data_IF_453665944634
#
_entry.id   IF_453665944634
#
_cell.length_a   1.000
_cell.length_b   1.000
_cell.length_c   1.000
_cell.angle_alpha   90.00
_cell.angle_beta   90.00
_cell.angle_gamma   90.00
#
_symmetry.space_group_name_H-M   'P 1'
#
loop_
_entity.id
_entity.type
_entity.pdbx_description
1 polymer ?
#
# COMPACT_ATOMS: atom_id res chain seq x y z
N UNK A 1 -1.32 -5.49 9.49
CA UNK A 1 -2.46 -4.81 10.32
C UNK A 1 -3.43 -5.06 9.97
N UNK A 2 -4.95 -6.27 10.71
CA UNK A 2 -6.07 -6.26 9.89
C UNK A 2 -7.02 -5.33 11.05
N UNK A 3 -7.52 -4.37 10.17
CA UNK A 3 -8.55 -3.83 10.95
C UNK A 3 -9.61 -4.65 11.64
N UNK A 4 -9.81 -3.94 12.68
CA UNK A 4 -11.04 -4.69 13.31
C UNK A 4 -12.38 -4.53 12.66
N UNK A 5 -13.04 -5.73 12.05
CA UNK A 5 -14.77 -5.36 11.58
C UNK A 5 -15.08 -4.42 12.71
N UNK A 6 -15.69 -3.34 11.80
CA UNK A 6 -16.83 -2.53 12.42
C UNK A 6 -18.07 -3.52 12.90
N UNK A 7 -18.36 -3.24 14.24
CA UNK A 7 -19.52 -3.95 14.77
C UNK A 7 -20.93 -3.82 13.57
N UNK A 8 -21.56 -4.90 13.28
CA UNK A 8 -23.12 -4.61 12.99
C UNK A 8 -24.02 -4.03 13.47
N UNK A 9 -24.66 -3.36 12.94
CA UNK A 9 -25.72 -2.80 13.90
C UNK A 9 -26.30 -4.02 14.58
N UNK A 10 -27.06 -4.14 15.53
CA UNK A 10 -27.53 -5.28 16.21
C UNK A 10 -29.16 -5.36 15.28
N UNK A 11 -28.98 -7.14 15.17
CA UNK A 11 -29.82 -7.15 14.26
C UNK A 11 -31.46 -7.16 15.01
N UNK A 12 -32.42 -6.63 14.79
CA UNK A 12 -33.88 -6.28 14.54
C UNK A 12 -34.44 -7.80 15.64
N UNK A 13 -35.02 -7.62 16.89
CA UNK A 13 -35.25 -9.04 17.49
C UNK A 13 -36.42 -9.69 17.28
N UNK A 14 -36.82 -9.34 15.90
CA UNK A 14 -38.15 -9.91 14.94
C UNK A 14 -37.28 -10.59 13.80
N UNK A 15 -37.21 -11.43 13.66
CA UNK A 15 -36.58 -12.49 12.50
C UNK A 15 -37.70 -12.26 11.35
N UNK A 16 -38.97 -11.77 11.17
CA UNK A 16 -40.23 -11.36 10.08
C UNK A 16 -39.93 -10.13 9.81
N UNK A 17 -39.21 -9.41 10.65
CA UNK A 17 -39.58 -7.76 9.41
C UNK A 17 -37.93 -7.44 9.73
N UNK A 18 -37.11 -7.61 8.32
CA UNK A 18 -35.92 -7.15 7.60
C UNK A 18 -36.16 -5.60 8.19
N UNK A 19 -34.74 -5.34 8.75
CA UNK A 19 -34.46 -3.77 8.08
C UNK A 19 -34.39 -3.33 6.58
N UNK A 20 -35.16 -1.87 6.56
CA UNK A 20 -35.19 -1.55 4.99
C UNK A 20 -33.41 -1.16 4.95
N UNK A 21 -33.62 -1.72 3.42
CA UNK A 21 -32.22 -1.38 2.58
C UNK A 21 -31.97 0.14 2.64
N UNK A 22 -31.43 0.96 3.33
CA UNK A 22 -31.62 2.62 2.37
C UNK A 22 -30.48 2.71 2.14
N UNK A 23 -29.96 3.85 1.07
CA UNK A 23 -29.11 4.25 0.45
C UNK A 23 -28.00 4.65 1.08
N UNK A 24 -28.09 4.64 2.58
CA UNK A 24 -27.17 4.80 3.32
C UNK A 24 -26.32 4.11 3.70
N UNK A 25 -27.26 2.73 4.43
CA UNK A 25 -26.82 1.20 4.31
C UNK A 25 -25.80 0.43 3.21
N UNK A 26 -26.68 1.16 1.89
CA UNK A 26 -25.65 0.51 0.81
C UNK A 26 -24.78 0.95 0.72
N UNK A 27 -24.43 2.58 1.43
CA UNK A 27 -23.22 3.44 1.20
C UNK A 27 -22.31 3.09 2.08
N UNK A 28 -22.24 2.57 2.88
CA UNK A 28 -21.83 1.64 3.82
C UNK A 28 -21.06 0.33 3.46
N UNK A 29 -21.78 -0.54 2.86
CA UNK A 29 -21.89 -2.23 2.52
C UNK A 29 -19.76 -2.03 1.90
N UNK A 30 -19.43 -3.06 2.25
CA UNK A 30 -17.97 -3.37 1.79
C UNK A 30 -18.09 -4.47 0.89
N UNK A 31 -17.52 -4.47 -0.58
CA UNK A 31 -17.92 -5.33 -2.09
C UNK A 31 -16.90 -6.44 -1.51
N UNK A 32 -17.01 -7.67 -1.87
CA UNK A 32 -16.77 -9.08 -1.83
C UNK A 32 -16.54 -9.44 -2.85
N UNK A 33 -15.27 -9.70 -3.58
CA UNK A 33 -15.42 -10.95 -4.44
C UNK A 33 -15.05 -12.92 -3.98
N UNK A 34 -15.75 -13.62 -3.33
CA UNK A 34 -16.08 -14.95 -2.50
C UNK A 34 -15.80 -14.30 -1.37
N UNK A 35 -14.49 -14.91 -0.62
CA UNK A 35 -14.59 -14.16 0.42
C UNK A 35 -13.53 -13.46 0.68
N UNK A 36 -13.00 -12.87 -0.30
CA UNK A 36 -12.42 -11.56 -0.37
C UNK A 36 -12.85 -10.49 -0.38
N UNK A 37 -12.43 -9.71 0.67
CA UNK A 37 -12.83 -8.07 0.63
C UNK A 37 -12.35 -7.18 0.04
N UNK A 38 -12.68 -6.50 -1.56
CA UNK A 38 -12.48 -5.40 -2.59
C UNK A 38 -12.30 -4.43 -1.92
N UNK A 39 -11.12 -4.10 -1.43
CA UNK A 39 -10.77 -2.53 -0.57
C UNK A 39 -10.82 -1.89 -1.78
N UNK A 40 -11.50 -0.60 -1.81
CA UNK A 40 -11.41 1.03 -2.29
C UNK A 40 -10.13 1.19 -2.09
N UNK A 41 -9.56 1.50 -3.50
CA UNK A 41 -8.12 2.00 -3.70
C UNK A 41 -6.98 1.45 -4.66
N UNK A 42 -6.16 2.72 -4.89
CA UNK A 42 -4.94 2.43 -5.90
C UNK A 42 -4.36 0.40 -5.36
N UNK A 43 -4.47 -0.19 -6.07
CA UNK A 43 -3.99 -2.06 -6.02
C UNK A 43 -2.96 -1.73 -5.64
N UNK A 44 -2.71 -2.71 -4.27
CA UNK A 44 -1.16 -2.59 -3.95
C UNK A 44 0.00 -3.33 -5.00
N UNK A 45 0.87 -2.22 -5.17
CA UNK A 45 1.90 -2.75 -5.79
C UNK A 45 2.97 -3.78 -5.28
N UNK A 46 2.87 -4.77 -6.35
CA UNK A 46 3.55 -6.38 -6.20
C UNK A 46 4.79 -5.78 -5.07
N UNK A 47 5.64 -5.32 -5.83
CA UNK A 47 6.70 -4.78 -5.17
C UNK A 47 7.35 -3.68 -4.80
N UNK A 48 7.14 -2.94 -3.61
CA UNK A 48 7.11 -1.24 -3.58
C UNK A 48 8.26 -1.24 -3.55
N UNK A 49 8.84 0.24 -3.57
CA UNK A 49 9.80 1.06 -2.78
C UNK A 49 9.76 0.59 -1.44
N UNK A 50 11.41 -0.29 -0.84
CA UNK A 50 11.01 0.17 0.44
C UNK A 50 11.86 1.58 1.35
N UNK A 51 11.56 2.19 1.81
CA UNK A 51 11.89 2.89 2.61
C UNK A 51 13.30 2.45 3.87
N UNK A 52 14.30 2.92 2.88
CA UNK A 52 15.66 3.02 4.02
C UNK A 52 16.43 4.24 4.30
N UNK A 53 16.70 4.22 5.65
CA UNK A 53 17.57 5.16 6.32
C UNK A 53 18.69 4.96 5.77
N UNK A 54 19.59 5.29 5.38
CA UNK A 54 20.88 5.31 4.67
C UNK A 54 21.73 6.74 4.92
N UNK A 55 23.03 6.62 5.07
CA UNK A 55 23.86 7.98 5.67
C UNK A 55 24.80 8.15 4.17
N UNK A 56 24.66 9.34 3.84
CA UNK A 56 25.10 9.37 2.41
C UNK A 56 26.12 10.89 2.89
N UNK A 57 27.11 11.15 2.25
CA UNK A 57 27.78 12.03 2.65
C UNK A 57 27.07 13.48 2.17
N UNK A 58 27.02 14.80 2.88
CA UNK A 58 26.18 15.74 2.12
C UNK A 58 26.41 16.21 1.31
N UNK A 59 27.54 16.26 0.50
CA UNK A 59 28.24 16.77 -0.92
C UNK A 59 27.89 15.81 -2.14
N UNK A 60 27.07 14.43 -1.82
CA UNK A 60 26.70 13.62 -2.76
C UNK A 60 24.90 14.07 -2.58
N UNK A 61 24.07 14.31 -1.70
CA UNK A 61 22.98 15.28 -1.73
C UNK A 61 22.81 15.98 -1.84
N UNK A 62 23.76 17.03 -1.85
CA UNK A 62 23.90 18.34 -2.73
C UNK A 62 23.90 17.94 -4.16
N UNK A 63 24.92 17.66 -4.96
CA UNK A 63 25.24 16.87 -6.79
C UNK A 63 23.35 17.11 -7.01
N UNK A 64 23.16 15.58 -6.36
CA UNK A 64 21.65 14.98 -6.93
C UNK A 64 20.36 16.10 -6.59
N UNK A 65 20.57 16.23 -5.24
CA UNK A 65 19.39 17.93 -5.09
C UNK A 65 19.74 18.75 -6.47
N UNK A 66 20.97 19.29 -6.81
CA UNK A 66 20.92 20.10 -8.07
C UNK A 66 20.57 19.67 -9.47
N UNK A 67 20.57 18.16 -9.61
CA UNK A 67 20.03 17.85 -10.35
C UNK A 67 18.44 18.36 -10.67
N UNK A 68 17.54 18.50 -9.53
CA UNK A 68 16.13 19.57 -9.66
C UNK A 68 15.31 18.48 -8.97
N UNK A 69 13.92 18.60 -9.80
CA UNK A 69 12.79 17.17 -9.15
C UNK A 69 13.41 16.04 -9.65
N UNK A 70 12.61 15.22 -8.61
CA UNK A 70 12.90 13.70 -8.62
C UNK A 70 14.20 13.25 -8.53
N UNK A 71 15.13 14.22 -8.28
CA UNK A 71 16.73 13.16 -8.08
C UNK A 71 17.04 11.87 -7.24
N UNK A 72 15.62 12.00 -6.31
CA UNK A 72 15.90 10.51 -5.72
C UNK A 72 15.33 9.05 -6.49
N UNK A 73 14.41 9.77 -7.39
CA UNK A 73 14.35 8.44 -8.41
C UNK A 73 15.85 8.26 -9.21
N UNK A 74 16.12 9.38 -9.79
CA UNK A 74 17.28 9.28 -10.34
C UNK A 74 18.64 8.67 -9.74
N UNK A 75 18.43 8.81 -8.60
CA UNK A 75 19.50 7.93 -7.51
C UNK A 75 19.08 6.79 -7.49
N UNK A 76 17.72 6.58 -7.27
CA UNK A 76 17.59 4.65 -7.33
C UNK A 76 18.08 4.12 -8.25
N UNK A 77 17.70 4.86 -9.63
CA UNK A 77 18.18 4.03 -11.12
C UNK A 77 19.29 4.09 -10.90
N UNK A 78 20.08 5.00 -11.07
CA UNK A 78 21.84 4.09 -10.52
C UNK A 78 22.49 3.54 -9.50
N UNK A 79 21.24 3.51 -8.30
CA UNK A 79 21.93 2.60 -7.67
C UNK A 79 21.70 1.25 -8.13
N UNK A 80 20.38 0.74 -8.88
CA UNK A 80 20.13 -0.19 -9.32
C UNK A 80 20.66 -0.56 -10.53
N UNK A 81 21.34 0.56 -11.43
CA UNK A 81 22.34 0.00 -12.60
C UNK A 81 23.63 -0.63 -12.15
N UNK A 82 24.19 -0.46 -10.89
CA UNK A 82 25.45 -0.18 -10.25
C UNK A 82 25.06 -1.35 -8.97
N UNK A 83 24.21 -1.74 -9.19
CA UNK A 83 23.94 -2.61 -8.02
C UNK A 83 25.28 -4.15 -8.14
N UNK A 84 25.65 -4.86 -7.23
CA UNK A 84 26.51 -5.79 -7.46
C UNK A 84 25.89 -7.29 -8.14
N UNK A 85 26.83 -7.50 -9.10
CA UNK A 85 26.63 -8.63 -9.57
C UNK A 85 26.62 -9.75 -8.95
N UNK A 86 24.93 -10.51 -8.62
CA UNK A 86 25.08 -11.61 -7.22
C UNK A 86 26.44 -12.32 -7.65
N UNK A 87 27.45 -12.34 -7.11
CA UNK A 87 28.41 -13.85 -6.72
C UNK A 87 26.85 -14.75 -6.67
N UNK A 88 26.42 -15.35 -7.67
CA UNK A 88 25.87 -16.42 -6.76
C UNK A 88 26.91 -17.20 -6.21
N UNK A 89 25.83 -17.79 -4.79
CA UNK A 89 26.54 -18.42 -3.67
C UNK A 89 26.77 -19.87 -4.32
N UNK A 90 28.05 -20.00 -4.10
CA UNK A 90 28.51 -21.58 -4.44
C UNK A 90 28.20 -22.10 -3.21
N UNK A 91 27.76 -22.96 -3.47
CA UNK A 91 26.86 -24.07 -2.36
C UNK A 91 26.26 -25.02 -3.36
#
# INVERSE_FOLDING_TARGET
MSAKRKSSNPISHDPETPPEITDAWISEADLYLGEKLVRRGRPKVANPRQLLSLRLPPKVIERWRATGPGWQTRMADALEKSAPKSRRAVG
#
